data_IF_109078961719
#
_entry.id   IF_109078961719
#
_cell.length_a   1.000
_cell.length_b   1.000
_cell.length_c   1.000
_cell.angle_alpha   90.00
_cell.angle_beta   90.00
_cell.angle_gamma   90.00
#
_symmetry.space_group_name_H-M   'P 1'
#
loop_
_entity.id
_entity.type
_entity.pdbx_description
1 polymer ?
#
# COMPACT_ATOMS: atom_id res chain seq x y z
N UNK A 1 48.53 -36.79 -10.22
CA UNK A 1 49.22 -37.63 -9.57
C UNK A 1 48.16 -37.53 -7.91
N UNK A 2 47.84 -38.97 -7.90
CA UNK A 2 47.51 -40.22 -7.71
C UNK A 2 45.98 -40.65 -7.16
N UNK A 3 45.29 -40.78 -7.67
CA UNK A 3 44.86 -42.56 -7.59
C UNK A 3 44.85 -43.56 -6.42
N UNK A 4 43.51 -43.76 -6.11
CA UNK A 4 43.24 -45.15 -5.62
C UNK A 4 42.13 -45.05 -5.04
N UNK A 5 41.08 -45.71 -4.89
CA UNK A 5 40.79 -47.15 -5.55
C UNK A 5 40.06 -47.52 -3.85
N UNK A 6 38.34 -48.07 -4.56
CA UNK A 6 37.54 -49.06 -3.66
C UNK A 6 38.49 -50.26 -3.31
N UNK A 7 37.51 -51.28 -2.72
CA UNK A 7 36.86 -52.62 -3.21
C UNK A 7 35.71 -52.78 -1.90
N UNK A 8 34.86 -53.10 -2.92
CA UNK A 8 34.18 -54.52 -3.45
C UNK A 8 34.00 -55.53 -2.26
N UNK A 9 32.64 -56.19 -1.84
CA UNK A 9 32.45 -57.49 -1.82
C UNK A 9 31.93 -58.49 -0.96
N UNK A 10 30.69 -59.12 -1.22
CA UNK A 10 30.05 -60.46 -0.72
C UNK A 10 29.87 -60.89 0.29
N UNK A 11 28.95 -61.54 0.99
CA UNK A 11 27.85 -62.79 0.12
C UNK A 11 26.42 -62.59 0.58
N UNK A 12 25.96 -63.57 0.12
CA UNK A 12 24.47 -64.10 0.10
C UNK A 12 24.49 -65.26 1.14
N UNK A 13 23.58 -65.31 1.84
CA UNK A 13 23.29 -66.72 2.03
C UNK A 13 21.54 -66.65 2.61
N UNK A 14 20.58 -67.75 1.68
CA UNK A 14 19.39 -68.22 2.36
C UNK A 14 19.90 -69.64 2.87
N UNK A 15 18.94 -69.74 3.93
CA UNK A 15 18.34 -71.28 3.01
C UNK A 15 16.75 -71.14 3.77
N UNK A 16 16.28 -72.12 2.96
CA UNK A 16 14.44 -73.02 2.89
C UNK A 16 14.47 -73.68 4.16
N UNK A 17 13.26 -74.00 3.99
CA UNK A 17 12.24 -75.19 4.59
C UNK A 17 11.46 -75.10 5.33
N UNK A 18 9.98 -75.06 5.45
CA UNK A 18 9.80 -76.32 5.18
C UNK A 18 7.73 -76.30 5.21
N UNK A 19 7.19 -77.13 4.33
CA UNK A 19 5.57 -76.95 4.02
C UNK A 19 5.02 -77.82 5.32
N UNK A 20 3.83 -77.61 5.74
CA UNK A 20 3.05 -78.77 6.22
C UNK A 20 1.59 -77.96 5.67
N UNK A 21 1.57 -79.42 5.02
CA UNK A 21 -0.08 -79.28 4.38
C UNK A 21 -1.18 -79.91 5.85
N UNK A 22 -2.14 -79.53 5.91
CA UNK A 22 -2.77 -80.43 6.70
C UNK A 22 -4.65 -79.57 6.60
N UNK A 23 -5.14 -80.76 5.44
CA UNK A 23 -6.68 -80.85 4.60
C UNK A 23 -7.88 -81.01 6.24
N UNK A 24 -8.66 -80.25 5.66
CA UNK A 24 -9.90 -80.98 6.11
C UNK A 24 -11.17 -79.39 6.09
N UNK A 25 -12.16 -80.30 5.45
CA UNK A 25 -13.42 -79.48 5.18
C UNK A 25 -14.48 -79.48 6.05
N UNK A 26 -14.90 -78.46 6.32
CA UNK A 26 -16.43 -77.64 6.82
C UNK A 26 -17.27 -77.08 6.65
N UNK A 27 -18.26 -77.08 5.41
CA UNK A 27 -19.49 -76.86 6.05
C UNK A 27 -19.96 -75.03 5.79
N UNK A 28 -20.49 -74.59 4.82
CA UNK A 28 -21.55 -73.83 4.63
C UNK A 28 -22.17 -73.09 5.73
N UNK A 29 -22.24 -71.88 5.88
CA UNK A 29 -23.41 -71.07 6.37
C UNK A 29 -23.56 -69.65 5.51
N UNK A 30 -24.79 -70.06 5.08
CA UNK A 30 -24.67 -68.75 4.23
C UNK A 30 -25.36 -67.68 5.70
N UNK A 31 -24.50 -66.72 5.03
CA UNK A 31 -25.07 -65.72 6.05
C UNK A 31 -25.10 -63.90 5.46
N UNK A 32 -26.20 -63.77 5.24
CA UNK A 32 -26.28 -62.93 3.99
C UNK A 32 -25.52 -61.34 4.85
N UNK A 33 -25.08 -60.55 3.74
CA UNK A 33 -24.24 -59.48 3.97
C UNK A 33 -25.59 -58.38 2.83
N UNK A 34 -26.05 -58.03 4.04
CA UNK A 34 -26.69 -57.03 3.75
C UNK A 34 -25.82 -55.78 3.07
N UNK A 35 -26.32 -55.29 1.67
CA UNK A 35 -25.58 -54.50 1.39
C UNK A 35 -25.56 -52.86 1.94
N UNK A 36 -24.90 -52.65 2.38
CA UNK A 36 -24.47 -51.00 2.88
C UNK A 36 -23.69 -50.72 1.69
N UNK A 37 -24.46 -50.22 1.04
CA UNK A 37 -25.04 -49.21 0.11
C UNK A 37 -24.55 -47.95 0.36
N UNK A 38 -23.09 -47.30 0.76
CA UNK A 38 -22.37 -46.12 1.28
C UNK A 38 -23.04 -45.05 0.32
N UNK A 39 -24.38 -44.85 0.96
CA UNK A 39 -24.61 -43.30 0.74
C UNK A 39 -23.65 -42.47 0.55
N UNK A 40 -22.68 -42.27 -0.21
CA UNK A 40 -22.07 -40.92 -0.59
C UNK A 40 -22.54 -39.92 -0.72
N UNK A 41 -22.95 -39.20 0.37
CA UNK A 41 -23.86 -38.42 1.34
C UNK A 41 -22.84 -36.89 0.06
N UNK A 42 -23.48 -37.00 -1.13
CA UNK A 42 -23.08 -35.17 -1.94
C UNK A 42 -23.20 -34.31 -0.73
N UNK A 43 -22.17 -33.91 0.22
CA UNK A 43 -22.45 -32.61 0.70
C UNK A 43 -22.54 -31.38 -0.58
N UNK A 44 -23.93 -30.71 -0.34
CA UNK A 44 -23.73 -29.33 -1.19
C UNK A 44 -22.54 -28.83 -1.26
N UNK A 45 -21.91 -28.48 -1.81
CA UNK A 45 -21.09 -27.63 -2.03
C UNK A 45 -21.62 -26.45 -1.40
N UNK A 46 -20.69 -25.68 0.02
CA UNK A 46 -21.47 -24.90 0.73
C UNK A 46 -21.45 -23.60 -0.21
N UNK A 47 -22.66 -22.97 -0.30
CA UNK A 47 -22.71 -21.61 -1.44
C UNK A 47 -21.39 -21.02 -1.07
N UNK A 48 -21.52 -20.96 -2.85
CA UNK A 48 -19.99 -19.81 -2.69
C UNK A 48 -20.43 -18.98 -2.07
N UNK A 49 -19.72 -18.41 -1.41
CA UNK A 49 -20.31 -17.07 -0.23
C UNK A 49 -20.13 -15.57 -1.54
N UNK A 50 -21.31 -15.72 -1.55
CA UNK A 50 -21.78 -14.16 -2.99
C UNK A 50 -20.63 -13.47 -2.46
N UNK A 51 -19.90 -13.40 -3.20
CA UNK A 51 -18.87 -12.47 -3.35
C UNK A 51 -19.90 -11.10 -3.56
N UNK A 52 -20.07 -10.05 -2.26
CA UNK A 52 -20.41 -8.72 -2.37
C UNK A 52 -19.66 -8.09 -3.09
N UNK A 53 -20.04 -7.08 -4.20
CA UNK A 53 -19.57 -6.32 -5.10
C UNK A 53 -19.11 -4.99 -4.09
N UNK A 54 -17.99 -5.10 -4.37
CA UNK A 54 -16.61 -3.95 -3.61
C UNK A 54 -17.26 -3.04 -4.31
N UNK A 55 -17.37 -1.84 -3.38
CA UNK A 55 -17.61 -0.42 -3.86
C UNK A 55 -16.07 0.46 -3.99
N UNK A 56 -16.03 0.72 -4.93
CA UNK A 56 -14.87 1.80 -5.24
C UNK A 56 -15.61 3.41 -4.82
N UNK A 57 -13.72 3.88 -4.92
CA UNK A 57 -14.60 5.19 -4.58
C UNK A 57 -14.75 5.98 -6.06
N UNK A 58 -14.70 5.13 -7.20
CA UNK A 58 -15.43 5.53 -8.53
C UNK A 58 -17.21 5.64 -8.29
N UNK A 59 -17.48 4.80 -7.12
CA UNK A 59 -18.96 4.26 -7.41
C UNK A 59 -18.94 3.29 -8.03
N UNK A 60 -17.99 1.94 -8.97
CA UNK A 60 -18.15 1.11 -9.34
C UNK A 60 -18.20 0.02 -8.30
N UNK A 61 -19.26 -0.80 -8.21
CA UNK A 61 -19.60 -2.40 -7.76
C UNK A 61 -18.47 -2.99 -8.63
N UNK A 62 -17.50 -3.53 -8.18
CA UNK A 62 -16.21 -4.40 -8.19
C UNK A 62 -16.17 -5.33 -7.77
N UNK A 63 -16.29 -6.90 -8.36
CA UNK A 63 -16.78 -8.41 -7.74
C UNK A 63 -15.46 -8.75 -7.82
N UNK A 64 -15.04 -8.89 -6.59
CA UNK A 64 -13.90 -9.63 -6.18
C UNK A 64 -14.14 -10.59 -5.80
N UNK A 65 -12.95 -11.65 -6.28
CA UNK A 65 -13.58 -12.97 -5.69
C UNK A 65 -12.66 -13.45 -4.52
N UNK A 66 -12.84 -14.71 -3.48
CA UNK A 66 -12.47 -14.70 -2.32
C UNK A 66 -10.97 -15.10 -2.18
N UNK A 67 -9.76 -14.35 -1.24
CA UNK A 67 -9.09 -13.31 -1.58
C UNK A 67 -8.54 -13.24 -2.31
N UNK A 68 -8.10 -12.29 -3.01
CA UNK A 68 -6.84 -11.98 -4.03
C UNK A 68 -5.60 -12.47 -3.71
N UNK A 69 -4.96 -13.26 -4.71
CA UNK A 69 -3.68 -13.70 -4.49
C UNK A 69 -2.57 -13.29 -5.56
N UNK A 70 -2.99 -12.24 -6.01
CA UNK A 70 -2.31 -11.64 -7.16
C UNK A 70 -2.60 -10.52 -7.08
N UNK A 71 -2.04 -9.92 -6.52
CA UNK A 71 -2.70 -8.39 -6.35
C UNK A 71 -1.60 -7.66 -6.83
N UNK A 72 -1.88 -6.29 -8.22
CA UNK A 72 -1.12 -5.81 -8.57
C UNK A 72 -1.14 -4.19 -7.35
N UNK A 73 -0.25 -3.72 -6.95
CA UNK A 73 -1.08 -2.64 -6.20
C UNK A 73 -0.19 -0.87 -7.17
N UNK A 74 -0.89 0.00 -7.81
CA UNK A 74 0.15 0.89 -8.33
C UNK A 74 -0.52 1.83 -7.96
N UNK A 75 -0.49 1.69 -6.30
CA UNK A 75 -0.75 3.11 -5.54
C UNK A 75 0.37 2.85 -4.20
N UNK A 76 1.31 3.81 -4.13
CA UNK A 76 2.18 3.63 -3.05
C UNK A 76 1.46 3.50 -1.80
N UNK A 77 0.20 4.11 -1.15
CA UNK A 77 -0.35 4.43 -0.24
C UNK A 77 -1.17 2.84 0.02
N UNK A 78 -1.54 2.21 -0.81
CA UNK A 78 -1.67 0.87 -0.91
C UNK A 78 -0.85 0.08 -0.33
N UNK A 79 0.20 0.13 -1.17
CA UNK A 79 0.92 -0.85 -0.86
C UNK A 79 1.46 -1.46 0.69
N UNK A 80 1.74 0.38 0.99
CA UNK A 80 2.32 0.22 2.61
C UNK A 80 1.03 -0.11 3.29
N UNK A 81 -0.41 -0.33 2.77
CA UNK A 81 -1.55 -0.59 3.91
C UNK A 81 -1.53 -2.46 3.41
N UNK A 82 -1.39 -3.09 2.06
CA UNK A 82 -1.27 -4.26 2.26
C UNK A 82 -0.24 -4.89 2.87
N UNK A 83 1.01 -4.43 3.08
CA UNK A 83 1.93 -5.08 3.99
C UNK A 83 1.89 -4.61 5.38
N UNK A 84 1.13 -3.37 6.25
CA UNK A 84 1.02 -3.16 7.21
C UNK A 84 -0.30 -4.40 7.89
N UNK A 85 -1.15 -4.83 6.80
CA UNK A 85 -2.01 -5.87 7.04
C UNK A 85 -1.97 -7.25 7.17
N UNK A 86 -0.79 -7.54 6.64
CA UNK A 86 -0.17 -8.55 6.43
C UNK A 86 -0.52 -9.31 5.20
N UNK A 87 -1.27 -8.49 3.91
CA UNK A 87 -1.61 -8.78 2.66
C UNK A 87 -0.40 -9.31 1.69
N UNK A 88 0.86 -8.33 2.07
CA UNK A 88 2.10 -8.48 1.46
C UNK A 88 3.02 -9.47 0.45
N UNK A 89 2.55 -10.80 1.05
CA UNK A 89 2.86 -11.55 0.08
C UNK A 89 1.86 -12.08 -0.87
N UNK A 90 0.62 -11.24 -0.79
CA UNK A 90 -0.33 -11.22 -2.16
C UNK A 90 -0.09 -10.34 -3.33
N UNK A 91 0.99 -9.47 -2.76
CA UNK A 91 1.64 -8.34 -3.85
C UNK A 91 2.47 -8.97 -4.68
N UNK A 92 1.75 -9.07 -6.36
CA UNK A 92 2.65 -9.39 -7.30
C UNK A 92 3.65 -8.42 -8.26
N UNK A 93 3.32 -7.05 -8.11
CA UNK A 93 3.15 -5.73 -9.09
C UNK A 93 3.17 -4.72 -7.81
N UNK A 94 4.29 -3.55 -8.09
CA UNK A 94 3.88 -2.26 -7.64
C UNK A 94 4.64 -1.47 -8.66
N UNK A 95 4.81 0.16 -8.32
CA UNK A 95 5.25 1.06 -9.04
C UNK A 95 6.52 1.08 -8.36
N UNK A 96 7.38 2.11 -8.61
CA UNK A 96 8.87 2.70 -8.29
C UNK A 96 8.91 3.51 -7.27
N UNK A 97 7.42 4.11 -7.14
CA UNK A 97 7.35 4.67 -5.76
C UNK A 97 6.88 4.05 -4.79
N UNK A 98 6.78 3.17 -4.97
CA UNK A 98 5.97 2.03 -3.57
C UNK A 98 7.70 1.49 -2.99
N UNK A 99 8.35 2.63 -1.82
CA UNK A 99 9.82 2.17 -1.46
C UNK A 99 9.56 1.38 -0.15
N UNK A 100 8.13 1.27 0.33
CA UNK A 100 7.98 0.94 1.59
C UNK A 100 6.96 0.09 2.14
N UNK A 101 7.03 -0.88 3.33
CA UNK A 101 8.34 -1.50 3.52
C UNK A 101 9.13 -1.67 3.16
N UNK A 102 10.53 -1.89 3.56
CA UNK A 102 11.69 -2.16 2.68
C UNK A 102 11.66 -3.72 1.90
N UNK A 103 10.67 -4.95 2.31
CA UNK A 103 10.04 -5.77 1.69
C UNK A 103 9.08 -5.62 0.66
N UNK A 104 8.60 -4.31 0.25
CA UNK A 104 8.22 -4.25 -0.96
C UNK A 104 9.21 -3.78 -2.27
N UNK A 105 10.53 -3.91 -1.83
CA UNK A 105 11.60 -3.43 -3.20
C UNK A 105 11.51 -4.90 -3.72
N UNK A 106 11.39 -6.24 -3.15
CA UNK A 106 11.32 -7.51 -3.20
C UNK A 106 10.36 -7.84 -4.50
N UNK A 107 9.10 -6.83 -4.54
CA UNK A 107 8.06 -7.06 -5.65
C UNK A 107 8.70 -6.51 -7.14
N UNK A 108 8.15 -7.13 -7.90
CA UNK A 108 8.46 -6.75 -9.73
C UNK A 108 8.02 -4.93 -9.71
N UNK A 109 9.07 -3.87 -10.14
CA UNK A 109 8.44 -2.77 -10.16
C UNK A 109 7.52 -2.86 -11.67
N UNK A 110 6.94 -1.98 -12.01
CA UNK A 110 5.96 -2.37 -13.21
C UNK A 110 5.79 -1.04 -13.96
N UNK A 111 6.33 -0.45 -13.43
CA UNK A 111 6.99 1.06 -13.80
C UNK A 111 5.67 2.13 -13.14
N UNK A 112 5.20 3.44 -13.87
CA UNK A 112 4.57 4.55 -13.04
C UNK A 112 2.97 4.42 -12.67
N UNK A 113 2.86 4.53 -11.37
CA UNK A 113 1.31 4.08 -11.45
C UNK A 113 0.49 5.39 -12.02
N UNK A 114 0.92 6.41 -12.34
CA UNK A 114 0.24 7.73 -13.26
C UNK A 114 -0.61 6.89 -14.43
N UNK A 115 0.62 6.68 -15.30
CA UNK A 115 0.64 6.06 -16.40
C UNK A 115 0.95 4.87 -16.95
N UNK A 116 -0.03 3.49 -15.93
CA UNK A 116 0.61 2.21 -15.48
C UNK A 116 0.68 1.99 -17.43
N UNK A 117 2.06 1.02 -17.34
CA UNK A 117 2.16 0.29 -18.18
C UNK A 117 1.39 -1.49 -18.06
N UNK A 118 0.04 -1.36 -19.19
CA UNK A 118 -1.19 -2.58 -18.94
C UNK A 118 -0.49 -3.46 -19.38
N UNK A 119 0.59 -3.86 -20.59
CA UNK A 119 1.57 -5.04 -20.76
C UNK A 119 1.77 -5.41 -19.52
N UNK A 120 2.82 -5.03 -19.24
CA UNK A 120 3.23 -5.05 -17.92
C UNK A 120 2.27 -5.54 -16.69
N UNK A 121 1.16 -5.04 -16.21
CA UNK A 121 0.42 -5.63 -15.34
C UNK A 121 -0.31 -6.65 -15.83
N UNK A 122 -1.03 -7.08 -16.97
CA UNK A 122 -1.29 -8.15 -17.29
C UNK A 122 -0.45 -9.42 -17.82
N UNK A 123 0.69 -9.26 -17.89
CA UNK A 123 2.43 -10.04 -17.60
C UNK A 123 2.13 -10.72 -16.34
N UNK A 124 2.30 -9.79 -14.99
CA UNK A 124 1.89 -10.59 -13.98
C UNK A 124 0.63 -11.31 -13.73
N UNK A 125 -0.27 -11.38 -14.26
CA UNK A 125 -1.58 -12.54 -14.78
C UNK A 125 -2.22 -11.64 -12.61
N UNK A 126 -2.50 -10.69 -12.78
CA UNK A 126 -3.05 -10.34 -10.86
C UNK A 126 -4.91 -10.67 -11.26
N UNK A 127 -4.66 -11.32 -9.76
CA UNK A 127 -6.35 -11.68 -9.50
C UNK A 127 -7.50 -10.30 -9.26
N UNK A 128 -6.63 -9.27 -9.02
CA UNK A 128 -6.70 -7.64 -8.74
C UNK A 128 -6.05 -6.65 -8.80
N UNK A 129 -6.42 -5.50 -9.38
CA UNK A 129 -5.52 -4.26 -9.71
C UNK A 129 -5.82 -2.78 -8.71
N UNK A 130 -5.25 -2.58 -8.00
CA UNK A 130 -5.58 -1.24 -7.28
C UNK A 130 -4.75 -0.24 -7.78
N UNK A 131 -6.16 0.82 -8.47
CA UNK A 131 -5.51 2.06 -9.22
C UNK A 131 -5.62 3.51 -8.61
N UNK A 132 -4.72 4.12 -8.75
CA UNK A 132 -5.37 5.51 -8.03
C UNK A 132 -6.54 6.54 -8.83
N UNK A 133 -7.89 6.73 -8.50
CA UNK A 133 -9.06 7.27 -8.98
C UNK A 133 -8.41 8.61 -9.83
N UNK A 134 -8.61 8.25 -10.85
CA UNK A 134 -8.21 9.59 -12.12
C UNK A 134 -8.95 9.51 -13.19
N UNK A 135 -9.25 10.47 -14.04
CA UNK A 135 -9.81 9.80 -15.01
C UNK A 135 -8.91 8.92 -16.45
N UNK A 136 -8.11 9.17 -16.14
CA UNK A 136 -7.07 8.36 -17.10
C UNK A 136 -7.13 6.84 -16.58
N UNK A 137 -6.82 6.13 -15.23
CA UNK A 137 -7.49 5.32 -15.08
C UNK A 137 -8.33 4.89 -14.71
N UNK A 138 -9.29 5.72 -15.21
CA UNK A 138 -10.76 5.21 -15.51
C UNK A 138 -10.68 4.34 -16.55
N UNK A 139 -10.37 4.34 -17.82
CA UNK A 139 -10.29 3.93 -18.97
C UNK A 139 -9.66 2.39 -19.08
N UNK A 140 -7.95 2.57 -18.08
CA UNK A 140 -7.28 1.71 -17.95
C UNK A 140 -7.92 0.27 -16.79
N UNK A 141 -8.95 0.99 -15.83
CA UNK A 141 -9.91 0.04 -14.81
C UNK A 141 -11.51 -0.76 -16.01
N UNK A 142 -11.29 -0.07 -17.02
CA UNK A 142 -12.45 -0.25 -17.94
C UNK A 142 -11.62 -1.40 -19.14
N UNK A 143 -10.67 -1.38 -19.44
CA UNK A 143 -9.47 -2.58 -20.10
C UNK A 143 -9.58 -3.74 -19.43
N UNK A 144 -9.02 -3.51 -17.90
CA UNK A 144 -8.95 -4.63 -17.19
C UNK A 144 -10.38 -5.36 -16.98
N UNK A 145 -11.00 -4.82 -16.85
CA UNK A 145 -12.55 -5.72 -16.66
C UNK A 145 -13.00 -6.22 -17.58
N UNK A 146 -12.57 -5.57 -19.16
CA UNK A 146 -13.00 -6.52 -20.19
C UNK A 146 -11.81 -7.93 -20.41
N UNK A 147 -11.35 -7.41 -20.00
CA UNK A 147 -10.87 -8.59 -19.86
C UNK A 147 -10.22 -9.86 -18.54
N UNK A 148 -11.53 -9.46 -17.81
CA UNK A 148 -12.09 -9.88 -16.49
C UNK A 148 -11.06 -9.89 -15.44
N UNK A 149 -10.44 -9.20 -15.36
CA UNK A 149 -9.32 -8.72 -13.80
C UNK A 149 -10.55 -7.62 -13.23
N UNK A 150 -10.61 -7.63 -12.21
CA UNK A 150 -10.73 -6.48 -11.26
C UNK A 150 -10.50 -5.82 -10.69
N UNK A 151 -10.54 -4.15 -10.93
CA UNK A 151 -9.72 -3.14 -10.37
C UNK A 151 -10.40 -2.37 -9.76
N UNK A 152 -9.83 -1.79 -8.42
CA UNK A 152 -10.36 -0.96 -7.42
C UNK A 152 -9.67 0.48 -8.15
N UNK A 153 -10.41 1.31 -7.72
CA UNK A 153 -10.13 2.99 -7.96
C UNK A 153 -10.01 3.55 -6.63
N UNK A 154 -8.92 3.80 -6.61
CA UNK A 154 -9.14 4.41 -4.80
C UNK A 154 -8.64 5.76 -4.88
N UNK A 155 -9.21 6.61 -3.65
CA UNK A 155 -8.76 7.84 -3.28
C UNK A 155 -8.08 7.77 -1.89
N UNK A 156 -6.47 8.33 -1.98
CA UNK A 156 -5.80 8.07 -1.13
C UNK A 156 -4.75 9.73 -0.85
N UNK A 157 -5.85 10.54 -1.13
CA UNK A 157 -5.03 11.95 -1.06
C UNK A 157 -5.56 12.50 0.52
N UNK A 158 -5.93 11.63 1.68
CA UNK A 158 -6.01 12.86 3.09
C UNK A 158 -5.66 11.68 4.33
N UNK A 159 -5.26 11.75 5.36
CA UNK A 159 -5.56 10.99 6.60
C UNK A 159 -6.59 10.18 6.34
N UNK A 160 -7.05 10.75 6.54
CA UNK A 160 -8.54 10.03 6.95
C UNK A 160 -8.51 8.73 5.78
N UNK A 161 -7.78 8.44 4.77
CA UNK A 161 -8.30 7.43 3.59
C UNK A 161 -7.39 6.58 4.56
N UNK A 162 -6.45 6.37 4.76
CA UNK A 162 -5.84 5.89 5.64
C UNK A 162 -6.27 4.48 5.93
N UNK A 163 -7.40 4.82 7.16
CA UNK A 163 -7.92 3.79 8.33
C UNK A 163 -9.03 3.49 7.34
N UNK A 164 -9.78 4.06 6.39
CA UNK A 164 -11.02 3.56 5.33
C UNK A 164 -10.36 2.85 4.46
N UNK A 165 -9.48 2.96 3.41
CA UNK A 165 -8.73 2.13 2.69
C UNK A 165 -8.16 1.00 3.33
N UNK A 166 -7.32 1.03 4.57
CA UNK A 166 -6.96 -0.06 5.27
C UNK A 166 -8.14 -1.12 5.34
N UNK A 167 -9.15 -0.86 6.18
CA UNK A 167 -10.19 -1.53 5.93
C UNK A 167 -11.17 -2.44 4.78
N UNK A 168 -11.34 -1.62 3.82
CA UNK A 168 -11.45 -2.16 2.71
C UNK A 168 -10.31 -2.93 1.85
N UNK A 169 -9.19 -2.65 1.95
CA UNK A 169 -8.00 -4.00 2.25
C UNK A 169 -8.47 -4.76 2.67
N UNK A 170 -8.54 -5.06 3.96
CA UNK A 170 -8.41 -6.05 5.18
C UNK A 170 -9.61 -6.73 4.76
N UNK A 171 -11.16 -6.32 4.31
CA UNK A 171 -12.49 -6.75 3.64
C UNK A 171 -11.84 -7.82 2.84
N UNK A 172 -11.11 -6.87 1.73
CA UNK A 172 -11.09 -7.92 0.46
C UNK A 172 -10.24 -8.79 0.13
N UNK A 173 -9.31 -8.84 1.18
CA UNK A 173 -7.97 -9.78 0.88
C UNK A 173 -8.21 -10.84 2.46
N UNK A 174 -9.47 -10.55 3.17
CA UNK A 174 -9.71 -11.56 3.76
C UNK A 174 -8.71 -11.23 5.64
N UNK A 175 -8.14 -10.20 5.58
CA UNK A 175 -7.85 -9.79 6.59
C UNK A 175 -8.13 -8.66 7.27
N UNK A 176 -9.44 -8.70 7.46
CA UNK A 176 -10.02 -7.70 8.53
C UNK A 176 -9.87 -7.39 9.51
N UNK A 177 -9.49 -8.19 10.60
CA UNK A 177 -9.38 -7.88 12.00
C UNK A 177 -7.86 -7.44 12.09
N UNK A 178 -6.65 -7.57 11.12
CA UNK A 178 -5.60 -7.03 11.40
C UNK A 178 -5.64 -5.27 10.68
N UNK A 179 -6.75 -5.37 9.57
CA UNK A 179 -6.85 -3.84 9.11
C UNK A 179 -7.36 -3.17 10.40
N UNK A 180 -8.29 -3.94 11.38
CA UNK A 180 -9.01 -2.97 12.37
C UNK A 180 -8.18 -2.58 13.43
N UNK A 181 -7.29 -3.61 13.37
CA UNK A 181 -6.24 -2.83 14.40
C UNK A 181 -5.14 -2.10 14.04
N UNK A 182 -4.66 -1.97 12.37
CA UNK A 182 -3.88 -1.01 12.01
C UNK A 182 -4.15 0.28 12.17
N UNK A 183 -5.26 0.69 11.75
CA UNK A 183 -6.57 1.81 11.78
C UNK A 183 -6.36 2.03 12.99
N UNK A 184 -6.90 1.23 14.00
CA UNK A 184 -7.05 1.63 15.66
C UNK A 184 -5.87 2.14 16.16
N UNK A 185 -4.68 1.86 15.50
CA UNK A 185 -3.31 2.13 16.41
C UNK A 185 -2.81 3.34 15.21
N UNK A 186 -3.09 3.83 13.96
CA UNK A 186 -2.80 4.79 13.43
C UNK A 186 -3.87 5.77 13.75
N UNK A 187 -5.23 5.63 14.60
CA UNK A 187 -5.88 6.57 14.25
C UNK A 187 -5.34 7.55 16.26
N UNK A 188 -4.93 6.02 17.16
CA UNK A 188 -4.37 6.79 18.34
C UNK A 188 -2.82 7.05 18.46
N UNK A 189 -1.97 6.94 17.34
CA UNK A 189 -1.09 7.62 16.93
C UNK A 189 -0.98 8.66 16.44
N UNK A 190 -1.86 8.97 15.55
CA UNK A 190 -2.50 10.22 14.97
C UNK A 190 -2.61 11.34 16.02
N UNK A 191 -3.96 11.04 16.86
CA UNK A 191 -4.22 11.96 18.06
C UNK A 191 -2.89 12.09 18.61
N UNK A 192 -1.95 11.54 19.35
CA UNK A 192 -0.69 11.78 19.93
C UNK A 192 0.07 12.53 19.56
N UNK A 193 0.36 12.11 18.02
CA UNK A 193 1.04 13.34 17.58
C UNK A 193 0.78 14.53 17.14
N UNK A 194 -0.29 14.80 17.10
CA UNK A 194 -1.21 16.26 16.51
C UNK A 194 -1.09 17.16 18.12
N UNK A 195 -0.40 18.22 17.35
CA UNK A 195 0.42 19.59 18.78
C UNK A 195 -1.10 20.56 18.72
N UNK A 196 -1.10 20.63 20.08
CA UNK A 196 -2.07 22.06 20.36
C UNK A 196 -0.99 22.97 20.34
N UNK A 197 -1.00 24.04 19.69
CA UNK A 197 -0.03 25.00 19.64
C UNK A 197 -0.39 26.08 21.27
N UNK A 198 0.37 26.61 21.81
CA UNK A 198 0.21 27.58 23.20
C UNK A 198 0.69 28.31 22.71
N UNK A 199 1.10 28.91 21.50
CA UNK A 199 1.46 30.19 20.73
C UNK A 199 0.96 30.72 19.38
N UNK A 200 1.85 31.68 19.57
CA UNK A 200 2.10 31.70 17.58
C UNK A 200 2.21 30.81 16.79
N UNK A 201 1.62 30.26 15.66
CA UNK A 201 1.86 29.02 14.71
C UNK A 201 2.80 29.61 13.46
N UNK A 202 4.00 29.27 13.19
CA UNK A 202 4.57 29.15 12.25
C UNK A 202 3.79 29.17 10.59
N UNK A 203 4.09 30.82 10.13
CA UNK A 203 3.25 30.05 8.53
C UNK A 203 4.27 29.45 7.55
N UNK A 204 3.71 28.28 7.56
CA UNK A 204 4.44 27.79 6.07
C UNK A 204 3.78 27.86 5.25
N UNK A 205 5.02 28.16 4.08
CA UNK A 205 4.90 27.96 2.41
C UNK A 205 4.97 26.52 2.01
N UNK A 206 3.54 26.07 1.62
CA UNK A 206 3.83 24.11 0.71
C UNK A 206 4.43 24.21 -0.63
N UNK A 207 5.85 24.80 -0.68
CA UNK A 207 6.46 24.66 -2.15
C UNK A 207 6.53 23.59 -3.07
N UNK A 208 5.45 23.18 -3.95
CA UNK A 208 5.76 21.54 -4.63
C UNK A 208 6.46 21.60 -5.83
N UNK A 209 5.95 22.80 -7.05
CA UNK A 209 6.83 23.17 -8.13
C UNK A 209 7.67 24.54 -7.98
N UNK A 210 8.43 24.99 -8.57
CA UNK A 210 9.26 26.04 -8.17
C UNK A 210 8.95 27.04 -9.76
N UNK A 211 8.58 26.28 -10.74
CA UNK A 211 8.49 27.30 -12.13
C UNK A 211 7.53 26.70 -13.00
N UNK A 212 5.84 26.97 -13.11
CA UNK A 212 5.57 28.26 -11.83
C UNK A 212 5.81 27.74 -10.53
N UNK A 213 5.87 29.02 -9.68
CA UNK A 213 5.40 28.27 -8.05
C UNK A 213 4.38 28.15 -7.84
N UNK A 214 3.75 26.80 -7.35
CA UNK A 214 3.15 25.85 -7.45
C UNK A 214 2.99 25.55 -5.64
N UNK A 215 1.63 25.58 -4.78
CA UNK A 215 1.18 25.43 -3.54
C UNK A 215 0.37 24.60 -3.18
N UNK A 216 0.27 24.05 -1.94
CA UNK A 216 -0.89 23.12 -2.06
C UNK A 216 -2.01 23.78 -1.01
N UNK A 217 -3.01 23.71 -1.78
CA UNK A 217 -3.77 24.11 -0.22
C UNK A 217 -4.49 23.83 0.89
N UNK A 218 -5.80 23.78 1.42
CA UNK A 218 -6.65 23.35 2.11
C UNK A 218 -7.28 21.63 1.82
N UNK A 219 -7.13 21.09 2.88
CA UNK A 219 -7.50 19.50 3.11
C UNK A 219 -6.85 18.56 2.48
N UNK A 220 -5.67 19.05 1.28
CA UNK A 220 -4.48 18.21 1.19
C UNK A 220 -3.78 17.10 2.26
N UNK A 221 -3.01 15.92 2.35
CA UNK A 221 -2.09 15.58 2.94
C UNK A 221 -1.52 16.83 3.44
N UNK A 222 -0.62 16.80 2.69
CA UNK A 222 0.39 18.12 3.34
C UNK A 222 -0.16 19.19 4.22
N UNK A 223 -0.32 19.30 3.86
CA UNK A 223 -2.02 20.54 4.44
C UNK A 223 -1.94 20.07 5.63
N UNK A 224 -2.70 19.04 6.15
CA UNK A 224 -2.81 18.05 7.42
C UNK A 224 -1.51 17.44 8.16
N UNK A 225 -0.82 17.51 7.95
CA UNK A 225 0.91 17.09 8.28
C UNK A 225 1.04 18.43 8.85
N UNK A 226 1.04 19.77 7.94
CA UNK A 226 1.56 20.90 8.91
C UNK A 226 0.98 21.59 10.05
N UNK A 227 -0.31 21.02 9.36
CA UNK A 227 -1.42 21.75 11.05
C UNK A 227 -1.39 20.81 11.95
N UNK A 228 -1.29 19.87 12.18
CA UNK A 228 -1.10 18.90 12.77
C UNK A 228 -0.12 18.96 13.78
N UNK A 229 1.17 19.38 13.01
CA UNK A 229 2.44 19.38 13.38
C UNK A 229 2.68 21.11 14.45
N UNK A 230 1.62 21.71 14.42
CA UNK A 230 1.59 23.06 14.81
C UNK A 230 1.93 24.45 13.74
N UNK A 231 2.03 23.68 12.29
CA UNK A 231 2.19 24.87 12.17
C UNK A 231 0.94 25.59 10.77
N UNK A 232 0.66 26.96 10.04
CA UNK A 232 0.07 27.24 9.44
C UNK A 232 0.23 27.27 8.44
N UNK A 233 -0.73 26.58 6.93
CA UNK A 233 -0.44 26.75 5.46
C UNK A 233 -0.79 28.21 5.24
N UNK A 234 0.53 28.74 4.59
CA UNK A 234 -0.05 30.10 3.74
C UNK A 234 -1.13 29.98 3.38
N UNK A 235 -1.50 29.20 2.32
CA UNK A 235 -2.08 29.51 1.56
C UNK A 235 -3.04 28.31 1.69
N UNK A 236 -3.41 28.33 2.63
CA UNK A 236 -5.08 27.46 3.42
C UNK A 236 -6.34 27.71 2.48
N UNK A 237 -6.50 29.54 2.47
CA UNK A 237 -7.23 29.46 1.42
C UNK A 237 -7.60 28.91 -0.32
N UNK A 238 -6.58 28.43 -0.72
CA UNK A 238 -6.56 28.18 -2.01
C UNK A 238 -7.49 26.11 -1.92
N UNK A 239 -8.56 26.75 -2.52
CA UNK A 239 -9.80 25.72 -2.24
C UNK A 239 -9.36 24.10 -3.29
N UNK A 240 -8.10 24.23 -3.97
CA UNK A 240 -7.81 23.49 -4.82
C UNK A 240 -6.70 22.43 -3.98
N UNK A 241 -6.14 21.42 -4.41
CA UNK A 241 -5.31 20.39 -4.06
C UNK A 241 -3.61 20.72 -4.26
N UNK A 242 -3.81 21.41 -4.84
CA UNK A 242 -3.00 22.54 -5.71
C UNK A 242 -3.58 23.43 -6.51
N UNK A 243 -2.23 24.72 -6.74
CA UNK A 243 -2.68 25.84 -7.59
C UNK A 243 -0.94 26.85 -7.32
N UNK A 244 -1.13 27.20 -8.70
CA UNK A 244 -0.05 28.12 -9.55
C UNK A 244 -0.33 29.80 -8.43
N UNK A 245 0.86 29.75 -8.00
CA UNK A 245 0.94 31.35 -6.96
C UNK A 245 1.56 32.36 -7.32
N UNK A 246 1.48 33.77 -7.27
CA UNK A 246 2.43 34.46 -7.56
C UNK A 246 3.44 35.08 -6.45
N UNK A 247 5.11 35.51 -6.98
CA UNK A 247 5.96 35.73 -5.92
C UNK A 247 5.15 36.38 -4.95
N UNK A 248 4.88 37.63 -5.70
CA UNK A 248 4.44 38.92 -5.06
C UNK A 248 3.53 38.28 -4.21
N UNK A 249 2.70 37.23 -4.48
CA UNK A 249 1.53 37.48 -3.26
C UNK A 249 2.20 36.00 -2.14
N UNK A 250 3.22 35.24 -2.47
CA UNK A 250 4.09 34.73 -1.32
C UNK A 250 4.82 35.83 -0.69
N UNK A 251 5.50 37.01 -1.32
CA UNK A 251 6.07 37.95 -0.61
C UNK A 251 5.24 38.82 0.34
N UNK A 252 3.89 38.72 0.20
CA UNK A 252 3.24 39.72 0.85
C UNK A 252 2.44 39.31 2.13
N UNK A 253 2.43 38.00 1.94
CA UNK A 253 1.93 36.81 2.88
C UNK A 253 2.71 36.47 4.09
N UNK A 254 4.08 36.99 3.83
CA UNK A 254 5.71 36.78 4.32
C UNK A 254 5.45 35.27 4.91
N UNK A 255 5.79 34.40 4.72
CA UNK A 255 6.04 33.05 5.11
C UNK A 255 7.14 32.89 6.12
N UNK A 256 6.95 32.21 7.23
CA UNK A 256 8.09 32.22 8.24
C UNK A 256 9.43 30.94 8.04
N UNK A 257 8.45 30.16 7.16
CA UNK A 257 9.10 29.10 6.75
C UNK A 257 8.63 28.21 5.38
N UNK A 258 9.77 28.23 4.40
CA UNK A 258 9.01 27.35 3.50
C UNK A 258 9.51 25.60 3.10
N UNK A 259 8.79 24.77 3.20
CA UNK A 259 8.86 23.62 3.14
C UNK A 259 9.07 23.45 1.49
N UNK A 260 9.90 22.35 1.17
CA UNK A 260 10.87 21.63 0.05
C UNK A 260 10.79 20.47 0.29
N UNK A 261 10.55 19.88 -0.80
CA UNK A 261 10.60 18.45 -1.01
C UNK A 261 11.64 17.76 -1.46
N UNK A 262 12.75 18.53 -1.53
CA UNK A 262 14.16 18.20 -1.86
C UNK A 262 15.25 18.76 -1.07
N UNK A 263 16.43 17.50 -0.55
CA UNK A 263 17.18 17.69 0.35
C UNK A 263 18.25 18.29 -0.47
N UNK A 264 19.16 19.66 0.09
CA UNK A 264 19.92 20.21 -0.12
C UNK A 264 19.63 21.73 -1.11
N UNK A 265 20.71 22.25 -1.79
CA UNK A 265 20.56 23.50 -2.45
C UNK A 265 18.97 23.76 -3.33
N UNK A 266 18.55 24.94 -2.53
CA UNK A 266 17.08 25.00 -2.87
C UNK A 266 17.73 26.24 -4.39
N UNK A 267 17.40 25.45 -5.61
CA UNK A 267 17.41 26.35 -6.92
C UNK A 267 16.97 27.89 -7.35
N UNK A 268 15.77 28.05 -6.28
CA UNK A 268 14.93 29.02 -7.02
C UNK A 268 15.46 30.26 -5.79
N UNK A 269 15.94 29.67 -4.78
CA UNK A 269 16.66 30.63 -3.69
C UNK A 269 17.68 31.42 -4.09
N UNK A 270 18.58 31.46 -5.15
CA UNK A 270 19.42 32.36 -6.00
C UNK A 270 18.69 32.92 -7.10
N UNK A 271 17.33 33.17 -7.27
CA UNK A 271 16.43 33.90 -8.06
C UNK A 271 16.23 35.40 -7.63
N UNK A 272 16.54 36.38 -8.20
CA UNK A 272 16.49 37.91 -8.12
C UNK A 272 14.99 37.91 -7.66
N UNK A 273 13.90 37.29 -8.22
CA UNK A 273 12.35 37.34 -7.89
C UNK A 273 12.17 37.00 -6.73
N UNK A 274 12.68 36.05 -6.22
CA UNK A 274 12.53 35.41 -5.23
C UNK A 274 13.18 36.13 -3.77
N UNK A 275 14.29 37.06 -3.94
CA UNK A 275 14.73 37.74 -3.25
C UNK A 275 13.98 38.72 -2.22
N UNK A 276 12.47 39.20 -2.77
CA UNK A 276 11.38 39.44 -2.37
C UNK A 276 11.17 39.09 -1.23
N UNK A 277 10.98 37.94 -1.28
CA UNK A 277 10.64 36.49 0.00
C UNK A 277 11.27 36.82 1.45
N UNK A 278 10.95 37.17 2.39
CA UNK A 278 12.10 37.19 3.60
C UNK A 278 12.72 36.02 3.85
N UNK A 279 11.53 35.13 4.01
CA UNK A 279 12.05 33.74 4.28
C UNK A 279 13.43 33.04 3.12
N UNK A 280 13.62 33.50 2.34
CA UNK A 280 14.27 33.24 1.03
C UNK A 280 15.53 33.68 1.34
N UNK A 281 15.88 35.26 1.59
CA UNK A 281 16.98 35.78 2.51
C UNK A 281 17.58 34.79 3.63
N UNK A 282 16.62 34.79 4.46
CA UNK A 282 17.29 34.32 6.10
C UNK A 282 17.34 32.90 5.81
N UNK A 283 17.20 31.74 4.41
CA UNK A 283 17.42 31.01 4.08
C UNK A 283 16.67 30.00 4.85
N UNK A 284 15.15 30.39 5.28
CA UNK A 284 14.26 29.49 6.68
C UNK A 284 13.74 28.30 5.53
N UNK A 285 14.64 27.06 5.15
CA UNK A 285 14.20 26.72 4.62
C UNK A 285 13.76 25.02 5.69
N UNK A 286 12.73 24.55 5.11
CA UNK A 286 12.19 22.90 5.78
C UNK A 286 12.00 21.95 5.14
N UNK A 287 13.19 20.79 4.80
CA UNK A 287 13.41 20.27 4.14
C UNK A 287 12.30 18.68 4.12
N UNK A 288 12.17 18.08 3.56
CA UNK A 288 10.71 16.93 4.22
C UNK A 288 11.08 16.07 2.56
N UNK A 289 12.21 15.54 3.15
CA UNK A 289 12.40 14.30 2.19
C UNK A 289 12.18 12.98 1.69
N UNK A 290 11.65 12.92 2.96
CA UNK A 290 10.95 10.93 3.29
C UNK A 290 9.54 10.69 2.42
N UNK A 291 9.74 10.03 1.86
CA UNK A 291 8.42 9.28 1.46
C UNK A 291 6.98 9.49 2.07
N UNK A 292 7.09 9.25 3.17
CA UNK A 292 6.18 9.21 4.72
C UNK A 292 5.48 10.69 4.28
N UNK A 293 5.97 11.88 3.96
CA UNK A 293 5.60 13.49 3.61
C UNK A 293 4.76 13.17 2.16
N UNK A 294 4.95 12.32 1.28
CA UNK A 294 4.98 12.70 0.00
C UNK A 294 3.32 11.63 -0.38
N UNK A 295 2.67 11.23 0.62
CA UNK A 295 1.73 10.27 0.67
C UNK A 295 0.52 9.70 2.36
N UNK A 296 -0.17 9.48 2.02
CA UNK A 296 -1.18 9.43 3.28
C UNK A 296 -0.49 7.87 3.71
N UNK A 297 -0.06 7.75 4.69
CA UNK A 297 0.26 6.14 4.82
C UNK A 297 0.23 6.00 6.38
N UNK A 298 0.36 4.57 7.01
CA UNK A 298 0.26 4.52 8.17
C UNK A 298 1.47 5.22 9.14
N UNK A 299 2.75 5.33 7.89
CA UNK A 299 4.16 6.44 8.77
C UNK A 299 3.38 7.67 9.04
N UNK A 300 2.18 8.23 8.71
CA UNK A 300 2.24 9.93 8.66
C UNK A 300 2.21 10.57 10.46
N UNK A 301 2.03 9.51 11.10
CA UNK A 301 2.12 10.14 12.88
C UNK A 301 3.75 10.14 13.10
N UNK A 302 4.10 9.37 12.43
CA UNK A 302 6.18 9.19 12.28
C UNK A 302 6.20 11.07 11.78
N UNK A 303 5.70 11.06 10.88
CA UNK A 303 5.91 12.50 9.55
C UNK A 303 5.77 13.59 10.58
N UNK A 304 4.57 13.39 11.45
CA UNK A 304 3.84 14.52 12.07
C UNK A 304 4.72 15.23 13.24
N UNK A 305 5.60 14.47 14.09
CA UNK A 305 6.01 14.05 15.17
C UNK A 305 7.66 14.89 14.73
N UNK A 306 8.55 14.28 13.54
CA UNK A 306 9.28 15.07 12.92
C UNK A 306 9.15 16.67 12.29
N UNK A 307 8.41 16.55 11.64
CA UNK A 307 7.93 18.25 11.13
C UNK A 307 7.70 18.96 12.33
N UNK A 308 6.73 18.65 13.64
CA UNK A 308 6.20 19.34 14.74
C UNK A 308 7.83 19.88 15.24
N UNK A 309 9.02 18.93 15.42
CA UNK A 309 10.36 18.89 15.78
C UNK A 309 10.69 20.31 15.17
N UNK A 310 11.08 20.05 13.72
CA UNK A 310 11.63 20.62 12.68
C UNK A 310 11.36 22.37 12.80
N UNK A 311 9.84 22.11 12.87
CA UNK A 311 9.14 24.09 13.55
C UNK A 311 9.30 24.48 14.69
N UNK A 312 9.98 23.56 15.69
CA UNK A 312 9.98 24.32 17.07
C UNK A 312 11.42 24.83 17.04
N UNK A 313 12.17 24.14 16.13
CA UNK A 313 13.80 24.32 16.02
C UNK A 313 13.87 26.12 15.25
N UNK A 314 12.68 25.86 13.66
CA UNK A 314 12.94 27.19 13.26
C UNK A 314 12.20 28.26 13.83
N UNK A 315 11.07 28.55 15.00
CA UNK A 315 10.75 29.10 15.11
C UNK A 315 11.18 29.62 16.58
#
# INVERSE_FOLDING_TARGET
MSAARLPSRIARHHPRGRAISISGPRRIRRASWALLLALSACRPAAPAARSGGVVDDAGDTVAVAAPPRRIVSLIPATTELLFAIGAGSSVVGRTEWCDYPPAAAAVPNLGDGIAPNVEAVLASRPDLVLLYHSAQNAAIAARLRTLGIPALRLNTDRLADVGRIGRLLGRVTGHAAAADSVAAVFDSALASATVTPTGPRPKVLLLVWEQPPMTIGRGSFLDDLVRRAGGVNLFEDVASSAGTVSIEAVASRDPDLILTTTAGPVAFASRPEWQAVRAVRERRFLPVTGSEFNRPSPRAPAAIRELSAKLRRAG
#
